data_IF_799134327501
#
_entry.id   IF_799134327501
#
_cell.length_a   1.000
_cell.length_b   1.000
_cell.length_c   1.000
_cell.angle_alpha   90.00
_cell.angle_beta   90.00
_cell.angle_gamma   90.00
#
_symmetry.space_group_name_H-M   'P 1'
#
loop_
_entity.id
_entity.type
_entity.pdbx_description
1 polymer ?
#
# COMPACT_ATOMS: atom_id res chain seq x y z
N UNK A 1 -19.74 17.54 -10.97
CA UNK A 1 -18.17 17.10 -10.69
C UNK A 1 -17.10 16.78 -11.52
N UNK A 2 -16.44 17.37 -11.69
CA UNK A 2 -15.65 16.97 -12.75
C UNK A 2 -14.45 15.88 -12.34
N UNK A 3 -14.21 15.28 -13.42
CA UNK A 3 -13.35 13.86 -13.31
C UNK A 3 -11.63 14.46 -12.83
N UNK A 4 -11.09 14.13 -11.92
CA UNK A 4 -9.92 14.88 -12.23
C UNK A 4 -8.23 13.64 -12.98
N UNK A 5 -8.02 14.01 -13.92
CA UNK A 5 -6.85 13.63 -14.59
C UNK A 5 -5.79 13.12 -13.27
N UNK A 6 -4.63 11.94 -13.59
CA UNK A 6 -3.80 11.30 -12.88
C UNK A 6 -2.68 12.33 -12.59
N UNK A 7 -2.77 13.23 -12.83
CA UNK A 7 -1.61 14.86 -12.73
C UNK A 7 -1.74 15.19 -11.48
N UNK A 8 -3.80 15.69 -11.15
CA UNK A 8 -3.90 16.43 -10.67
C UNK A 8 -4.17 15.33 -9.42
N UNK A 9 -3.99 14.50 -9.31
CA UNK A 9 -4.00 13.75 -7.57
C UNK A 9 -3.38 14.15 -6.72
N UNK A 10 -2.33 14.90 -6.93
CA UNK A 10 -1.53 15.28 -5.88
C UNK A 10 -0.44 14.18 -5.25
N UNK A 11 0.27 12.67 -5.97
CA UNK A 11 1.08 12.04 -5.80
C UNK A 11 2.56 12.34 -5.16
N UNK A 12 2.45 11.55 -3.49
CA UNK A 12 3.37 11.94 -3.42
C UNK A 12 4.62 11.64 -4.06
N UNK A 13 5.69 12.48 -4.32
CA UNK A 13 7.11 11.91 -4.81
C UNK A 13 7.92 10.91 -3.74
N UNK A 14 8.78 9.67 -4.50
CA UNK A 14 9.22 9.09 -3.61
C UNK A 14 10.33 9.51 -2.53
N UNK A 15 10.60 10.79 -2.63
CA UNK A 15 11.41 11.79 -1.14
C UNK A 15 10.12 11.90 -0.50
N UNK A 16 9.28 12.07 -0.67
CA UNK A 16 8.44 12.70 -0.05
C UNK A 16 7.87 11.56 1.10
N UNK A 17 7.83 10.67 0.24
CA UNK A 17 6.90 9.10 0.73
C UNK A 17 8.10 8.39 1.70
N UNK A 18 8.95 8.60 1.35
CA UNK A 18 10.04 8.19 2.28
C UNK A 18 10.00 8.94 3.75
N UNK A 19 9.84 10.60 3.92
CA UNK A 19 9.89 11.42 4.92
C UNK A 19 8.56 11.23 5.81
N UNK A 20 7.76 11.00 5.36
CA UNK A 20 6.42 11.32 5.76
C UNK A 20 6.15 10.60 6.89
N UNK A 21 5.96 10.61 8.01
CA UNK A 21 5.19 9.72 9.27
C UNK A 21 4.47 8.68 8.49
N UNK A 22 4.09 7.30 8.84
CA UNK A 22 3.26 6.27 8.54
C UNK A 22 2.79 6.45 9.73
N UNK A 23 1.47 5.82 8.97
CA UNK A 23 0.46 5.40 9.88
C UNK A 23 0.76 4.50 10.58
N UNK A 24 0.44 4.11 11.73
CA UNK A 24 1.22 3.35 13.01
C UNK A 24 0.37 1.78 13.01
N UNK A 25 -0.02 1.55 11.65
CA UNK A 25 -0.80 0.38 11.75
C UNK A 25 0.43 -1.14 10.95
N UNK A 26 0.33 -2.12 11.46
CA UNK A 26 1.01 -3.22 10.96
C UNK A 26 0.05 -4.02 10.19
N UNK A 27 0.33 -5.02 9.40
CA UNK A 27 -0.87 -5.34 8.29
C UNK A 27 -0.52 -7.10 8.08
N UNK A 28 -1.01 -7.76 9.00
CA UNK A 28 -0.38 -9.60 8.79
C UNK A 28 -1.23 -10.18 7.78
N UNK A 29 -0.50 -10.42 6.53
CA UNK A 29 -1.14 -11.39 5.54
C UNK A 29 -0.37 -13.08 5.65
N UNK A 30 -1.41 -13.67 6.53
CA UNK A 30 -1.07 -15.10 6.79
C UNK A 30 -1.93 -16.20 6.20
N UNK A 31 -1.07 -16.89 5.26
CA UNK A 31 -1.83 -17.93 4.26
C UNK A 31 -2.45 -17.30 2.85
N UNK A 32 -1.94 -16.04 2.82
CA UNK A 32 -3.01 -15.29 1.45
C UNK A 32 -2.10 -15.98 0.34
N UNK A 33 -2.97 -16.75 -0.45
CA UNK A 33 -2.05 -17.38 -1.92
C UNK A 33 -2.50 -16.66 -3.00
N UNK A 34 -3.79 -16.17 -3.24
CA UNK A 34 -3.62 -15.16 -4.67
C UNK A 34 -3.30 -14.03 -4.26
N UNK A 35 -2.43 -14.08 -5.28
CA UNK A 35 -1.37 -12.76 -5.70
C UNK A 35 -2.70 -11.25 -5.82
N UNK A 36 -3.29 -11.41 -6.46
CA UNK A 36 -3.81 -10.27 -7.04
C UNK A 36 -4.69 -9.83 -5.38
N UNK A 37 -4.84 -10.34 -4.46
CA UNK A 37 -5.42 -9.88 -3.20
C UNK A 37 -4.56 -9.48 -2.62
N UNK A 38 -2.77 -10.15 -2.58
CA UNK A 38 -1.73 -9.54 -2.41
C UNK A 38 -1.32 -8.31 -2.59
N UNK A 39 -1.19 -8.54 -3.87
CA UNK A 39 -1.41 -6.64 -4.56
C UNK A 39 -2.49 -5.92 -4.23
N UNK A 40 -3.43 -5.93 -3.86
CA UNK A 40 -4.21 -4.93 -4.04
C UNK A 40 -4.12 -4.53 -2.36
N UNK A 41 -3.96 -5.51 -1.70
CA UNK A 41 -2.98 -5.27 -0.20
C UNK A 41 -2.33 -3.87 -0.13
N UNK A 42 -1.39 -4.64 -1.31
CA UNK A 42 0.09 -3.46 -1.45
C UNK A 42 -0.32 -2.04 -1.77
N UNK A 43 -1.34 -2.08 -3.04
CA UNK A 43 -1.96 -0.53 -2.76
C UNK A 43 -2.73 0.09 -2.32
N UNK A 44 -3.22 -0.86 -1.56
CA UNK A 44 -4.39 -0.23 -0.75
C UNK A 44 -3.49 0.53 0.37
N UNK A 45 -2.08 -0.60 1.06
CA UNK A 45 -1.52 -0.01 2.18
C UNK A 45 -0.43 1.26 1.42
N UNK A 46 0.23 1.25 0.53
CA UNK A 46 0.87 2.52 -0.45
C UNK A 46 0.35 3.63 -0.29
N UNK A 47 -1.36 3.49 -0.58
CA UNK A 47 -2.21 5.13 -0.53
C UNK A 47 -2.56 5.43 0.51
N UNK A 48 -2.72 4.41 1.34
CA UNK A 48 -2.58 5.04 2.95
C UNK A 48 -1.28 5.37 3.81
N UNK A 49 -0.37 4.76 2.74
CA UNK A 49 0.99 5.43 3.95
C UNK A 49 1.22 4.66 5.38
N UNK A 50 0.74 2.88 5.06
CA UNK A 50 0.93 2.27 6.32
C UNK A 50 2.17 1.49 6.81
N UNK A 51 2.63 1.98 7.71
CA UNK A 51 4.06 1.21 8.27
C UNK A 51 4.82 0.04 7.66
N UNK A 52 3.83 -0.76 7.50
CA UNK A 52 4.34 -2.17 7.33
C UNK A 52 3.73 -3.18 7.27
N UNK A 53 4.11 -4.30 5.94
CA UNK A 53 3.16 -5.46 5.78
C UNK A 53 3.68 -6.62 6.30
N UNK A 54 3.53 -7.32 6.62
CA UNK A 54 4.40 -8.80 7.30
C UNK A 54 3.35 -9.90 6.54
N UNK A 55 4.00 -10.64 5.22
CA UNK A 55 3.84 -11.89 5.13
C UNK A 55 4.32 -12.90 5.22
N UNK A 56 3.42 -14.00 5.67
CA UNK A 56 3.66 -15.58 6.40
C UNK A 56 2.82 -16.44 6.10
N UNK A 57 3.11 -17.54 6.44
CA UNK A 57 2.36 -18.93 5.84
C UNK A 57 3.24 -19.14 4.45
N UNK A 58 2.11 -19.62 4.04
CA UNK A 58 2.02 -19.62 2.49
C UNK A 58 1.56 -18.95 1.89
N UNK A 59 2.44 -17.53 1.58
CA UNK A 59 1.98 -16.29 0.82
C UNK A 59 2.73 -16.38 -0.69
N UNK A 60 1.97 -16.32 -1.39
CA UNK A 60 2.61 -15.68 -3.04
C UNK A 60 3.60 -14.36 -2.75
N UNK A 61 4.83 -14.68 -3.24
CA UNK A 61 5.62 -13.88 -2.89
C UNK A 61 6.41 -13.45 -4.14
#
# INVERSE_FOLDING_TARGET
MRKLLNDELGRLQVSEFKNIPKIPITIILDNIRNLMNIGSVFRTSDAFIVKEIILCGITAT
#
